data_IF_855223799641
#
_entry.id   IF_855223799641
#
_cell.length_a   1.000
_cell.length_b   1.000
_cell.length_c   1.000
_cell.angle_alpha   90.00
_cell.angle_beta   90.00
_cell.angle_gamma   90.00
#
_symmetry.space_group_name_H-M   'P 1'
#
loop_
_entity.id
_entity.type
_entity.pdbx_description
1 polymer ?
#
# COMPACT_ATOMS: atom_id res chain seq x y z
N UNK A 1 -10.29 -1.93 -5.86
CA UNK A 1 -10.30 -0.67 -5.57
C UNK A 1 -9.07 0.01 -4.59
N UNK A 2 -8.66 1.48 -4.77
CA UNK A 2 -7.81 2.19 -4.76
C UNK A 2 -7.70 2.19 -3.29
N UNK A 3 -6.19 2.12 -2.94
CA UNK A 3 -5.65 1.85 -1.45
C UNK A 3 -4.41 2.78 -1.43
N UNK A 4 -4.38 3.37 -0.32
CA UNK A 4 -3.04 4.14 0.00
C UNK A 4 -1.96 2.86 1.42
N UNK A 5 -0.85 2.71 0.89
CA UNK A 5 -0.30 2.20 2.06
C UNK A 5 0.83 2.73 2.42
N UNK A 6 1.07 3.00 4.08
CA UNK A 6 2.26 4.11 4.81
C UNK A 6 2.47 3.03 5.68
N UNK A 7 3.68 3.61 6.26
CA UNK A 7 4.32 3.38 7.50
C UNK A 7 5.86 3.70 7.86
N UNK A 8 5.98 3.41 9.18
CA UNK A 8 7.05 4.47 9.44
C UNK A 8 8.52 4.03 8.99
N UNK A 9 8.65 2.59 8.82
CA UNK A 9 9.94 1.90 7.99
C UNK A 9 9.33 1.84 6.47
N UNK A 10 10.56 2.94 5.56
CA UNK A 10 11.06 2.78 4.15
C UNK A 10 11.06 1.44 3.70
N UNK A 11 12.09 0.90 4.32
CA UNK A 11 12.58 -0.33 3.83
C UNK A 11 12.06 -1.18 3.92
N UNK A 12 10.39 -1.40 4.50
CA UNK A 12 9.71 -2.33 4.42
C UNK A 12 8.82 -1.66 3.42
N UNK A 13 8.51 -0.52 3.58
CA UNK A 13 7.64 -0.63 1.72
C UNK A 13 8.10 -0.49 0.95
N UNK A 14 9.29 -0.35 0.82
CA UNK A 14 10.22 -0.67 -0.34
C UNK A 14 10.19 -2.44 -0.92
N UNK A 15 10.38 -3.10 0.39
CA UNK A 15 10.60 -5.01 -0.08
C UNK A 15 8.94 -5.24 -0.17
N UNK A 16 7.85 -4.38 0.31
CA UNK A 16 6.65 -4.87 -0.10
C UNK A 16 6.13 -4.48 -1.72
N UNK A 17 6.20 -2.83 -1.98
CA UNK A 17 6.73 -2.71 -3.33
C UNK A 17 7.11 -3.47 -4.13
N UNK A 18 8.66 -4.36 -4.07
CA UNK A 18 8.81 -5.12 -4.72
C UNK A 18 7.89 -6.86 -4.52
N UNK A 19 7.52 -7.42 -3.50
CA UNK A 19 6.47 -7.91 -3.48
C UNK A 19 4.79 -8.03 -4.22
N UNK A 20 4.41 -6.71 -4.05
CA UNK A 20 3.32 -6.64 -5.27
C UNK A 20 3.21 -6.30 -5.91
N UNK A 21 4.42 -6.30 -6.54
CA UNK A 21 4.43 -6.39 -8.08
C UNK A 21 4.52 -7.87 -8.69
N UNK A 22 4.87 -8.35 -8.36
CA UNK A 22 4.43 -9.91 -8.32
C UNK A 22 2.91 -10.56 -8.49
N UNK A 23 2.17 -9.73 -7.65
CA UNK A 23 0.77 -10.34 -6.65
C UNK A 23 0.07 -9.97 -8.15
N UNK A 24 -0.77 -10.66 -8.58
CA UNK A 24 -1.40 -11.26 -10.08
C UNK A 24 -2.88 -10.16 -9.56
N UNK A 25 -2.92 -10.06 -8.37
CA UNK A 25 -4.32 -9.03 -7.86
C UNK A 25 -4.19 -7.68 -7.19
N UNK A 26 -3.15 -6.99 -7.43
CA UNK A 26 -2.08 -6.22 -7.26
C UNK A 26 -1.76 -5.68 -8.31
N UNK A 27 -1.95 -3.70 -8.45
CA UNK A 27 -1.96 -2.75 -9.47
C UNK A 27 -1.41 -1.75 -8.61
N UNK A 28 0.29 -1.55 -8.80
CA UNK A 28 0.81 -0.12 -8.12
C UNK A 28 0.69 0.67 -9.14
N UNK A 29 -0.21 1.53 -8.86
CA UNK A 29 -0.56 3.11 -9.38
C UNK A 29 0.64 3.89 -9.32
N UNK A 30 0.96 3.89 -7.85
CA UNK A 30 2.07 4.94 -8.06
C UNK A 30 2.48 4.41 -6.64
N UNK A 31 3.96 4.90 -6.95
CA UNK A 31 5.30 5.04 -5.63
C UNK A 31 5.74 6.84 -5.50
N UNK A 32 5.62 7.08 -3.90
CA UNK A 32 5.56 8.36 -3.23
C UNK A 32 6.76 8.14 -2.74
N UNK A 33 8.20 9.26 -3.14
CA UNK A 33 9.13 8.54 -2.83
C UNK A 33 10.14 8.10 -3.04
N UNK A 34 11.60 7.87 -3.29
CA UNK A 34 12.37 7.31 -3.64
C UNK A 34 12.31 6.12 -3.63
N UNK A 35 12.86 5.14 -4.98
CA UNK A 35 12.51 3.67 -5.06
C UNK A 35 12.98 2.54 -3.76
N UNK A 36 13.95 3.17 -3.55
CA UNK A 36 14.43 2.39 -2.24
C UNK A 36 14.26 2.80 -0.64
N UNK A 37 13.82 4.06 -0.67
CA UNK A 37 12.59 4.39 0.52
C UNK A 37 11.52 5.26 0.02
N UNK A 38 10.46 4.59 0.07
CA UNK A 38 8.89 4.83 -0.31
C UNK A 38 8.68 5.23 1.09
N UNK A 39 7.65 6.32 0.51
CA UNK A 39 6.87 6.66 1.81
C UNK A 39 5.29 6.33 2.05
N UNK A 40 5.04 6.25 0.68
CA UNK A 40 3.56 5.96 0.60
C UNK A 40 3.88 5.33 -0.71
N UNK A 41 2.93 3.83 -0.91
CA UNK A 41 2.41 2.94 -2.14
C UNK A 41 0.86 3.64 -2.21
N UNK A 42 0.75 3.79 -3.51
CA UNK A 42 -1.20 3.89 -4.15
C UNK A 42 -1.41 2.67 -4.64
N UNK A 43 -1.74 1.58 -4.36
CA UNK A 43 -2.39 0.56 -4.98
C UNK A 43 -3.56 0.49 -5.47
N UNK A 44 -4.22 -0.36 -6.56
CA UNK A 44 -5.35 -1.25 -6.83
C UNK A 44 -5.18 -2.46 -6.70
N UNK A 45 -6.44 -3.11 -5.42
CA UNK A 45 -6.41 -4.03 -5.49
C UNK A 45 -7.57 -4.57 -4.55
N UNK A 46 -8.30 -5.86 -4.38
CA UNK A 46 -9.21 -6.74 -3.54
C UNK A 46 -9.69 -5.79 -2.58
N UNK A 47 -10.15 -5.88 -1.47
CA UNK A 47 -10.35 -5.69 -0.01
C UNK A 47 -10.30 -6.76 1.18
N UNK A 48 -9.96 -8.08 0.05
CA UNK A 48 -9.50 -8.93 0.57
C UNK A 48 -8.17 -8.99 0.97
N UNK A 49 -7.73 -9.18 -0.14
CA UNK A 49 -6.46 -8.80 0.17
C UNK A 49 -5.55 -7.58 0.89
N UNK A 50 -6.28 -6.43 1.05
CA UNK A 50 -6.01 -4.96 2.09
C UNK A 50 -6.36 -6.11 3.08
N UNK A 51 -7.33 -6.55 3.55
CA UNK A 51 -7.54 -6.98 4.78
C UNK A 51 -6.19 -7.95 5.28
N UNK A 52 -5.91 -9.02 4.51
CA UNK A 52 -4.86 -9.78 4.39
C UNK A 52 -3.21 -9.07 4.73
N UNK A 53 -3.34 -7.81 4.02
CA UNK A 53 -2.09 -7.82 4.33
C UNK A 53 -2.21 -6.69 5.92
N UNK A 54 -3.16 -6.02 6.05
CA UNK A 54 -3.03 -5.62 7.37
C UNK A 54 -3.03 -6.51 8.36
N UNK A 55 -3.70 -7.65 8.36
CA UNK A 55 -3.37 -8.88 9.24
C UNK A 55 -1.94 -8.97 9.32
N UNK A 56 -1.04 -9.34 7.97
CA UNK A 56 0.44 -9.93 8.35
C UNK A 56 1.32 -9.06 8.91
N UNK A 57 1.07 -7.60 8.49
CA UNK A 57 1.50 -6.68 9.24
C UNK A 57 1.62 -5.86 10.08
N UNK A 58 0.38 -5.86 10.59
CA UNK A 58 -0.31 -4.98 11.99
C UNK A 58 -0.39 -3.82 12.06
N UNK A 59 0.15 -3.09 12.92
CA UNK A 59 0.28 -2.05 13.32
C UNK A 59 1.99 -1.27 12.48
N UNK A 60 2.93 -2.45 11.27
CA UNK A 60 3.64 -1.67 10.72
C UNK A 60 3.42 -1.03 9.62
N UNK A 61 2.09 -1.42 9.23
CA UNK A 61 1.42 -0.64 7.87
C UNK A 61 0.10 -0.31 8.76
N UNK A 62 0.05 1.27 7.48
CA UNK A 62 -1.54 1.89 7.57
C UNK A 62 -1.92 1.27 6.32
N UNK A 63 -2.87 0.62 5.97
CA UNK A 63 -3.62 0.48 5.13
C UNK A 63 -5.02 1.22 4.71
N UNK A 64 -4.91 1.95 4.08
CA UNK A 64 -6.76 2.83 4.04
C UNK A 64 -6.78 2.89 2.41
N UNK A 65 -8.35 2.86 2.64
CA UNK A 65 -9.00 3.19 1.37
C UNK A 65 -8.82 4.89 0.64
N UNK A 66 -8.43 4.48 -0.25
CA UNK A 66 -8.26 5.75 -1.32
C UNK A 66 -9.30 6.52 -1.67
N UNK A 67 -9.87 7.01 -1.27
CA UNK A 67 -11.50 6.92 -1.05
C UNK A 67 -11.06 9.03 -1.06
N UNK A 68 -12.12 10.33 -2.17
CA UNK A 68 -11.73 11.26 -2.33
C UNK A 68 -12.35 11.43 -0.86
N UNK A 69 -11.62 13.01 -0.09
CA UNK A 69 -12.38 13.46 0.76
C UNK A 69 -14.16 14.14 0.26
N UNK A 70 -14.99 13.88 0.85
CA UNK A 70 -16.52 14.40 0.33
C UNK A 70 -16.45 15.70 1.42
N UNK A 71 -15.90 16.98 0.66
CA UNK A 71 -15.94 17.91 1.25
C UNK A 71 -17.61 18.57 1.04
N UNK A 72 -18.80 18.91 2.04
CA UNK A 72 -20.13 19.35 2.22
C UNK A 72 -19.74 20.82 2.18
#
# INVERSE_FOLDING_TARGET
MPYMIGGPDPSLLAELAGQLRDDPEVTIRRIVGPPDRPSLLAVDMPPARAGALQAQYGTRLTIEPDAPIELF
#
